data_IF_044246588769
#
_entry.id   IF_044246588769
#
_cell.length_a   1.000
_cell.length_b   1.000
_cell.length_c   1.000
_cell.angle_alpha   90.00
_cell.angle_beta   90.00
_cell.angle_gamma   90.00
#
_symmetry.space_group_name_H-M   'P 1'
#
loop_
_entity.id
_entity.type
_entity.pdbx_description
1 polymer ?
#
# COMPACT_ATOMS: atom_id res chain seq x y z
N UNK A 1 -4.38 3.40 -5.53
CA UNK A 1 -2.98 4.09 -4.95
C UNK A 1 -2.47 5.37 -5.90
N UNK A 2 -1.77 6.27 -5.62
CA UNK A 2 -0.43 7.27 -6.20
C UNK A 2 0.59 7.29 -5.39
N UNK A 3 2.08 7.33 -6.20
CA UNK A 3 3.33 7.52 -6.09
C UNK A 3 3.96 8.27 -7.31
N UNK A 4 4.86 8.51 -6.02
CA UNK A 4 6.13 9.73 -7.09
C UNK A 4 6.76 8.56 -7.66
N UNK A 5 6.59 8.26 -9.29
CA UNK A 5 7.95 7.75 -10.15
C UNK A 5 9.16 7.85 -10.08
N UNK A 6 9.91 9.52 -9.66
CA UNK A 6 11.10 9.03 -9.51
C UNK A 6 11.38 8.81 -8.61
N UNK A 7 10.97 8.90 -7.12
CA UNK A 7 11.76 8.72 -5.57
C UNK A 7 11.09 7.12 -5.39
N UNK A 8 9.97 7.02 -6.12
CA UNK A 8 8.96 5.76 -5.18
C UNK A 8 7.88 6.39 -4.04
N UNK A 9 7.96 7.63 -3.41
CA UNK A 9 7.58 8.18 -2.51
C UNK A 9 5.71 8.17 -3.02
N UNK A 10 5.19 7.30 -1.57
CA UNK A 10 3.56 7.41 -1.93
C UNK A 10 3.12 8.62 -1.27
N UNK A 11 1.81 8.89 -2.37
CA UNK A 11 0.93 10.56 -2.64
C UNK A 11 0.37 10.63 -1.98
N UNK A 12 -0.68 9.16 -2.31
CA UNK A 12 -2.02 8.95 -1.46
C UNK A 12 -2.36 7.66 -2.13
N UNK A 13 -3.56 7.21 -1.59
CA UNK A 13 -4.47 6.35 -1.74
C UNK A 13 -6.15 6.40 -1.60
N UNK A 14 -6.89 5.83 -2.27
CA UNK A 14 -8.33 5.62 -2.24
C UNK A 14 -8.44 4.26 -1.72
N UNK A 15 -9.35 3.59 -0.73
CA UNK A 15 -9.99 2.39 -0.77
C UNK A 15 -11.59 2.54 -0.76
N UNK A 16 -11.51 1.48 -1.64
CA UNK A 16 -13.47 1.40 -1.50
C UNK A 16 -13.55 -0.24 -1.20
N UNK A 17 -15.33 -0.68 -0.64
CA UNK A 17 -15.31 -1.83 -0.59
C UNK A 17 -16.78 -2.00 0.40
N UNK A 18 -17.60 -3.09 0.68
CA UNK A 18 -18.28 -3.64 1.15
C UNK A 18 -17.82 -2.84 3.08
N UNK A 19 -18.96 -2.85 3.88
CA UNK A 19 -19.36 -2.16 4.75
C UNK A 19 -18.21 -3.72 5.54
N UNK A 20 -18.33 -4.56 5.78
CA UNK A 20 -17.57 -5.76 6.29
C UNK A 20 -16.42 -6.12 5.56
N UNK A 21 -15.69 -5.25 5.04
CA UNK A 21 -14.04 -5.36 4.37
C UNK A 21 -13.47 -4.62 5.45
N UNK A 22 -13.45 -3.80 6.13
CA UNK A 22 -13.18 -3.04 7.51
C UNK A 22 -12.07 -2.19 6.93
N UNK A 23 -12.63 -1.86 5.24
CA UNK A 23 -11.72 -0.36 4.49
C UNK A 23 -11.42 1.03 5.64
N UNK A 24 -12.16 1.00 6.53
CA UNK A 24 -11.64 2.62 7.25
C UNK A 24 -11.27 2.13 8.49
N UNK A 25 -10.80 0.80 8.47
CA UNK A 25 -9.45 0.55 9.41
C UNK A 25 -8.10 0.52 8.37
N UNK A 26 -8.51 -0.28 7.49
CA UNK A 26 -7.32 -0.16 6.18
C UNK A 26 -6.58 1.11 5.89
N UNK A 27 -7.34 2.23 6.04
CA UNK A 27 -6.75 3.27 5.21
C UNK A 27 -6.35 3.93 6.24
N UNK A 28 -5.92 3.57 7.27
CA UNK A 28 -4.79 4.24 8.58
C UNK A 28 -3.60 3.22 8.31
N UNK A 29 -3.25 2.58 7.52
CA UNK A 29 -2.24 2.32 7.12
C UNK A 29 -1.66 2.53 5.87
N UNK A 30 -2.60 3.79 4.77
CA UNK A 30 -1.90 4.26 3.91
C UNK A 30 -1.60 5.58 4.99
N UNK A 31 -2.39 5.96 5.54
CA UNK A 31 -2.29 7.23 6.65
C UNK A 31 -1.09 7.75 7.24
N UNK A 32 -0.50 6.69 7.75
CA UNK A 32 0.76 6.32 8.40
C UNK A 32 2.26 6.22 7.57
N UNK A 33 1.65 5.42 6.34
CA UNK A 33 2.53 5.90 5.35
C UNK A 33 3.49 7.21 5.26
N UNK A 34 2.03 7.88 4.88
CA UNK A 34 2.30 9.22 4.22
C UNK A 34 2.09 10.30 5.06
N UNK A 35 2.18 9.74 6.88
CA UNK A 35 2.86 10.66 7.83
C UNK A 35 4.28 10.02 7.73
N UNK A 36 4.79 9.01 7.48
CA UNK A 36 6.03 8.69 7.76
C UNK A 36 6.75 9.01 6.13
N UNK A 37 6.29 9.36 5.14
CA UNK A 37 6.98 9.96 3.83
C UNK A 37 7.25 8.57 3.54
N UNK A 38 6.64 7.11 3.34
CA UNK A 38 7.28 5.71 2.91
C UNK A 38 6.93 6.04 1.47
N UNK A 39 8.02 4.94 1.24
CA UNK A 39 8.05 4.79 -0.21
C UNK A 39 6.76 3.76 -0.32
N UNK A 40 6.64 3.19 -1.59
CA UNK A 40 5.71 2.08 -2.08
C UNK A 40 6.31 0.77 -1.95
N UNK A 41 7.79 0.75 -1.94
CA UNK A 41 8.58 -0.46 -1.62
C UNK A 41 8.38 -0.88 -0.05
N UNK A 42 8.52 0.08 0.31
CA UNK A 42 8.38 0.21 1.98
C UNK A 42 7.43 -0.69 2.74
N UNK A 43 6.49 0.31 2.26
CA UNK A 43 4.84 0.35 2.14
C UNK A 43 4.62 -1.63 2.08
N UNK A 44 4.65 -1.67 0.85
CA UNK A 44 5.08 -3.63 0.59
C UNK A 44 5.40 -4.82 1.38
N UNK A 45 6.73 -4.06 2.22
CA UNK A 45 7.14 -4.31 3.20
C UNK A 45 6.65 -4.76 4.59
N UNK A 46 6.13 -3.50 5.06
CA UNK A 46 5.41 -3.77 6.41
C UNK A 46 4.44 -5.26 6.87
N UNK A 47 4.92 -5.69 8.05
CA UNK A 47 4.68 -6.42 8.74
C UNK A 47 3.38 -6.55 8.79
N UNK A 48 2.26 -6.41 8.23
CA UNK A 48 0.88 -6.46 8.67
C UNK A 48 0.68 -7.77 9.46
N UNK A 49 -0.72 -7.72 10.36
CA UNK A 49 -0.88 -8.61 10.97
C UNK A 49 -1.96 -9.33 9.84
N UNK A 50 -2.58 -10.89 9.48
CA UNK A 50 -3.54 -11.31 9.27
C UNK A 50 -4.37 -12.15 10.20
N UNK A 51 -5.20 -12.47 9.55
CA UNK A 51 -6.01 -13.44 10.80
C UNK A 51 -7.16 -14.33 9.33
N UNK A 52 -7.22 -15.72 9.26
CA UNK A 52 -7.75 -16.25 8.13
C UNK A 52 -9.33 -16.06 7.74
N UNK A 53 -10.05 -16.12 8.70
CA UNK A 53 -11.52 -15.39 9.09
C UNK A 53 -11.73 -14.26 8.39
N UNK A 54 -10.74 -13.37 8.02
CA UNK A 54 -10.95 -11.54 8.54
C UNK A 54 -9.91 -11.12 7.27
N UNK A 55 -8.93 -11.91 6.93
CA UNK A 55 -7.82 -11.42 6.33
C UNK A 55 -7.00 -12.36 5.49
N UNK A 56 -6.26 -11.74 4.53
CA UNK A 56 -5.46 -12.52 3.25
C UNK A 56 -3.97 -12.51 4.33
N UNK A 57 -3.42 -13.53 4.00
CA UNK A 57 -1.51 -13.12 4.47
C UNK A 57 -1.09 -12.12 3.64
N UNK A 58 -1.71 -11.85 2.20
CA UNK A 58 -1.23 -10.13 2.03
C UNK A 58 -2.27 -9.42 2.52
N UNK A 59 -2.22 -8.06 2.75
CA UNK A 59 -3.73 -7.40 2.59
C UNK A 59 -3.65 -6.70 1.74
N UNK A 60 -5.29 -6.11 1.09
CA UNK A 60 -5.10 -5.39 0.25
C UNK A 60 -4.15 -4.43 0.06
N UNK A 61 -3.60 -3.76 0.50
CA UNK A 61 -2.78 -2.50 0.38
C UNK A 61 -1.62 -2.69 0.18
N UNK A 62 -0.98 -4.28 1.01
CA UNK A 62 0.57 -4.83 0.28
C UNK A 62 0.01 -5.44 -1.29
N UNK A 63 -0.94 -5.89 -1.32
CA UNK A 63 -1.70 -6.48 -2.92
C UNK A 63 -1.53 -5.08 -4.13
N UNK A 64 -1.62 -3.98 -3.65
CA UNK A 64 -1.98 -3.00 -4.35
C UNK A 64 -0.92 -2.13 -4.31
N UNK A 65 0.28 -2.08 -3.80
CA UNK A 65 1.72 -1.39 -3.67
C UNK A 65 2.39 -2.22 -4.76
N UNK A 66 2.30 -4.12 -4.65
CA UNK A 66 2.94 -4.74 -5.06
C UNK A 66 2.34 -4.31 -6.99
N UNK A 67 1.30 -4.38 -6.79
CA UNK A 67 0.82 -3.85 -8.46
C UNK A 67 1.12 -2.72 -8.82
N UNK A 68 1.74 -1.41 -8.02
CA UNK A 68 2.11 -0.57 -8.51
C UNK A 68 3.55 -0.87 -8.98
N UNK A 69 4.15 -1.21 -8.15
CA UNK A 69 5.70 -1.99 -8.20
C UNK A 69 6.37 -2.53 -9.58
N UNK A 70 4.89 -3.58 -10.11
CA UNK A 70 5.33 -4.57 -11.22
C UNK A 70 5.04 -3.37 -12.53
N UNK A 71 4.22 -2.42 -12.62
CA UNK A 71 4.23 -1.24 -13.51
C UNK A 71 5.32 -0.66 -13.87
N UNK A 72 6.26 -1.29 -13.47
CA UNK A 72 7.70 -0.75 -14.69
C UNK A 72 8.17 0.59 -14.36
N UNK A 73 8.02 1.50 -13.82
CA UNK A 73 8.38 3.22 -13.40
C UNK A 73 10.06 2.90 -13.36
N UNK A 74 10.06 3.56 -14.87
CA UNK A 74 12.08 3.59 -14.89
C UNK A 74 12.69 4.34 -13.17
N UNK A 75 12.90 3.75 -12.71
CA UNK A 75 14.06 4.28 -11.66
C UNK A 75 15.16 4.73 -12.23
N UNK A 76 15.43 6.29 -11.86
CA UNK A 76 17.03 6.45 -13.05
C UNK A 76 18.39 5.81 -12.21
N UNK A 77 17.82 5.09 -11.45
CA UNK A 77 19.19 4.64 -10.19
C UNK A 77 19.28 3.38 -10.03
N UNK A 78 19.25 2.43 -11.57
CA UNK A 78 19.79 1.09 -10.82
C UNK A 78 21.23 1.15 -11.92
#
# INVERSE_FOLDING_TARGET
>A
MTGDRQSGRLLGAQIAGHYQAEVAKRIDIFATALFHNMTVDALSELDLSYTPPLSSPWDPVQMSAQAWSKQGFPCIVQ
#
